data_IF_021741033007
#
_entry.id   IF_021741033007
#
_cell.length_a   1.000
_cell.length_b   1.000
_cell.length_c   1.000
_cell.angle_alpha   90.00
_cell.angle_beta   90.00
_cell.angle_gamma   90.00
#
_symmetry.space_group_name_H-M   'P 1'
#
loop_
_entity.id
_entity.type
_entity.pdbx_description
1 polymer ?
#
# COMPACT_ATOMS: atom_id res chain seq x y z
N UNK A 1 16.70 -9.64 5.57
CA UNK A 1 16.09 -10.14 5.63
C UNK A 1 14.61 -9.71 6.73
N UNK A 2 13.17 -9.60 6.16
CA UNK A 2 12.23 -8.48 6.60
C UNK A 2 11.66 -8.91 7.98
N UNK A 3 11.14 -8.20 8.72
CA UNK A 3 10.98 -8.85 10.32
C UNK A 3 9.49 -8.64 10.02
N UNK A 4 8.45 -9.36 10.68
CA UNK A 4 6.91 -8.81 10.76
C UNK A 4 7.26 -7.86 12.38
N UNK A 5 6.07 -6.50 12.11
CA UNK A 5 5.85 -6.42 12.53
C UNK A 5 4.52 -6.21 13.47
N UNK A 6 4.52 -6.59 14.76
CA UNK A 6 3.05 -7.08 15.45
C UNK A 6 2.54 -5.52 16.15
N UNK A 7 2.93 -4.60 15.80
CA UNK A 7 3.69 -3.14 16.55
C UNK A 7 3.91 -2.05 15.23
N UNK A 8 3.30 -0.97 15.65
CA UNK A 8 3.52 0.23 14.84
C UNK A 8 4.37 1.04 14.90
N UNK A 9 4.57 0.81 16.81
CA UNK A 9 5.43 1.55 17.55
C UNK A 9 7.08 1.98 17.01
N UNK A 10 7.41 0.65 16.53
CA UNK A 10 8.94 0.72 16.29
C UNK A 10 8.91 2.06 14.94
N UNK A 11 7.85 2.28 14.64
CA UNK A 11 7.47 3.29 13.00
C UNK A 11 7.33 4.44 13.36
N UNK A 12 7.09 5.15 14.93
CA UNK A 12 6.11 6.12 15.57
C UNK A 12 7.11 6.98 14.74
N UNK A 13 8.23 6.75 14.85
CA UNK A 13 9.53 8.21 14.97
C UNK A 13 9.60 8.74 13.65
N UNK A 14 9.21 7.53 12.64
CA UNK A 14 9.39 7.84 11.24
C UNK A 14 7.61 8.32 10.63
N UNK A 15 6.41 7.80 10.86
CA UNK A 15 5.24 7.68 10.41
C UNK A 15 4.92 9.62 11.04
N UNK A 16 5.31 10.15 12.37
CA UNK A 16 5.53 11.35 12.79
C UNK A 16 5.92 12.92 12.15
N UNK A 17 6.92 11.74 11.11
CA UNK A 17 7.82 12.91 10.49
C UNK A 17 6.98 13.97 9.04
N UNK A 18 7.16 14.62 8.60
CA UNK A 18 6.76 15.66 7.56
C UNK A 18 7.67 16.21 6.67
N UNK A 19 7.57 16.02 5.21
CA UNK A 19 6.70 15.05 4.59
C UNK A 19 6.76 13.64 4.75
N UNK A 20 5.31 13.24 4.96
CA UNK A 20 5.63 10.99 4.88
C UNK A 20 5.41 11.12 3.37
N UNK A 21 6.37 10.19 3.29
CA UNK A 21 5.96 9.14 2.15
C UNK A 21 5.47 7.34 2.36
N UNK A 22 4.71 6.90 1.66
CA UNK A 22 4.42 5.74 1.75
C UNK A 22 4.26 4.95 0.67
N UNK A 23 5.19 4.14 0.44
CA UNK A 23 5.60 3.61 -0.99
C UNK A 23 5.39 1.57 -0.17
N UNK A 24 4.38 1.43 -1.74
CA UNK A 24 4.23 -0.02 -1.33
C UNK A 24 3.77 -0.99 -2.61
N UNK A 25 4.22 -1.96 -2.40
CA UNK A 25 3.91 -2.84 -3.78
C UNK A 25 1.78 -3.30 -3.67
N UNK A 26 1.64 -4.39 -5.10
CA UNK A 26 0.05 -4.24 -4.42
C UNK A 26 0.32 -5.94 -4.64
N UNK A 27 0.72 -6.54 -5.44
CA UNK A 27 0.18 -8.10 -5.57
C UNK A 27 1.18 -8.50 -4.53
N UNK A 28 0.35 -9.60 -3.29
CA UNK A 28 0.98 -9.97 -2.29
C UNK A 28 1.57 -9.14 -1.39
N UNK A 29 1.06 -7.83 -1.21
CA UNK A 29 1.68 -7.16 -0.46
C UNK A 29 0.15 -6.14 0.01
N UNK A 30 -0.95 -5.34 -0.84
CA UNK A 30 -1.87 -4.80 -0.85
C UNK A 30 -2.86 -5.81 -1.29
N UNK A 31 -2.73 -6.34 -2.15
CA UNK A 31 -3.71 -7.20 -2.87
C UNK A 31 -3.35 -8.58 -2.64
N UNK A 32 -4.49 -9.32 -2.21
CA UNK A 32 -3.74 -10.97 -1.54
C UNK A 32 -3.90 -11.84 -3.05
N UNK A 33 -2.49 -12.41 -2.44
CA UNK A 33 -2.29 -13.50 -4.23
C UNK A 33 -3.20 -14.71 -4.44
N UNK A 34 -3.99 -14.35 -5.26
CA UNK A 34 -4.61 -14.98 -6.02
C UNK A 34 -4.42 -16.10 -7.10
N UNK A 35 -5.30 -17.30 -7.39
CA UNK A 35 -5.02 -18.25 -8.14
C UNK A 35 -4.78 -17.41 -10.06
N UNK A 36 -5.74 -16.63 -10.10
CA UNK A 36 -4.87 -15.79 -11.45
C UNK A 36 -5.47 -14.06 -11.67
N UNK A 37 -3.69 -13.57 -12.25
CA UNK A 37 -3.75 -12.45 -11.96
C UNK A 37 -4.67 -10.99 -11.85
N UNK A 38 -5.98 -11.33 -13.30
CA UNK A 38 -7.07 -11.03 -13.68
C UNK A 38 -7.67 -10.96 -12.42
N UNK A 39 -7.64 -11.53 -11.63
CA UNK A 39 -8.80 -11.52 -10.41
C UNK A 39 -8.02 -10.84 -9.01
N UNK A 40 -7.03 -10.10 -9.23
CA UNK A 40 -6.03 -9.43 -8.68
C UNK A 40 -6.89 -8.17 -8.33
N UNK A 41 -6.81 -7.62 -6.51
CA UNK A 41 -7.95 -6.22 -6.54
C UNK A 41 -7.21 -5.63 -5.44
N UNK A 42 -7.41 -4.55 -5.00
CA UNK A 42 -6.69 -4.03 -3.74
C UNK A 42 -8.37 -3.90 -3.13
N UNK A 43 -8.77 -4.59 -1.79
CA UNK A 43 -9.94 -4.84 -0.89
C UNK A 43 -10.10 -3.35 -0.73
N UNK A 44 -11.56 -3.20 -0.27
CA UNK A 44 -11.69 -1.39 -0.11
C UNK A 44 -11.16 -0.94 1.37
N UNK A 45 -11.25 -2.18 2.29
CA UNK A 45 -10.76 -2.08 3.56
C UNK A 45 -8.96 -1.43 3.51
N UNK A 46 -8.40 -1.54 2.24
CA UNK A 46 -7.17 -0.78 2.12
C UNK A 46 -7.34 0.21 1.44
N UNK A 47 -7.93 0.28 0.49
CA UNK A 47 -8.25 1.30 -0.23
C UNK A 47 -8.58 2.81 0.48
N UNK A 48 -9.19 2.16 1.24
CA UNK A 48 -9.80 3.62 2.25
C UNK A 48 -9.05 3.93 2.98
N UNK A 49 -8.42 3.35 4.28
CA UNK A 49 -6.99 3.88 4.49
C UNK A 49 -6.24 4.67 3.97
N UNK A 50 -5.57 4.27 2.47
CA UNK A 50 -4.67 4.76 2.06
C UNK A 50 -5.27 5.99 1.35
N UNK A 51 -6.50 6.16 0.61
CA UNK A 51 -7.04 7.36 0.37
C UNK A 51 -6.92 8.69 1.57
N UNK A 52 -7.25 7.76 3.02
CA UNK A 52 -7.62 9.09 3.83
C UNK A 52 -6.08 9.47 4.11
N UNK A 53 -4.95 8.85 4.11
CA UNK A 53 -3.82 8.94 4.13
C UNK A 53 -2.98 9.57 3.32
N UNK A 54 -3.84 9.99 1.96
CA UNK A 54 -3.29 10.71 0.81
C UNK A 54 -4.17 12.41 1.07
N UNK A 55 -5.32 12.20 1.78
CA UNK A 55 -6.09 13.38 2.16
C UNK A 55 -5.30 13.86 3.51
N UNK A 56 -4.67 13.47 4.32
CA UNK A 56 -3.56 13.94 5.06
C UNK A 56 -2.81 14.43 5.03
N UNK A 57 -2.20 14.51 3.11
CA UNK A 57 -0.94 14.96 2.45
C UNK A 57 0.00 13.97 2.60
N UNK A 58 0.06 12.62 3.22
CA UNK A 58 0.74 11.52 2.82
C UNK A 58 1.23 11.05 1.36
N UNK A 59 2.52 11.38 0.74
CA UNK A 59 2.41 10.74 -0.53
C UNK A 59 2.79 9.72 -0.74
N UNK A 60 1.42 8.66 -1.16
CA UNK A 60 1.41 7.15 -1.54
C UNK A 60 1.65 7.08 -2.87
N UNK A 61 2.64 6.15 -3.07
CA UNK A 61 2.82 5.43 -4.42
C UNK A 61 3.29 4.40 -4.38
N UNK A 62 2.37 3.53 -5.31
CA UNK A 62 2.44 2.09 -5.60
C UNK A 62 3.41 1.85 -6.83
N UNK A 63 4.51 0.73 -5.87
CA UNK A 63 4.99 0.49 -7.17
C UNK A 63 4.72 -1.25 -6.96
N UNK A 64 4.35 -1.43 -8.74
CA UNK A 64 4.14 -2.39 -9.13
C UNK A 64 4.90 -3.14 -10.08
N UNK A 65 5.34 -4.39 -10.65
CA UNK A 65 5.50 -4.62 -12.05
C UNK A 65 3.97 -4.73 -12.74
N UNK A 66 3.10 -4.15 -12.77
CA UNK A 66 1.72 -4.05 -13.56
C UNK A 66 2.03 -3.03 -14.47
N UNK A 67 1.14 -3.10 -15.58
CA UNK A 67 0.63 -2.02 -16.59
C UNK A 67 0.40 -1.12 -15.88
N UNK A 68 0.23 0.31 -15.98
CA UNK A 68 -0.14 1.57 -15.51
C UNK A 68 -1.93 1.57 -15.09
N UNK A 69 -1.73 0.67 -16.75
CA UNK A 69 -3.78 0.79 -16.76
C UNK A 69 -4.43 -0.12 -16.14
N UNK A 70 -3.59 -1.60 -15.84
CA UNK A 70 -3.64 -2.14 -15.30
C UNK A 70 -3.90 -2.06 -13.34
N UNK A 71 -3.47 -1.26 -13.06
CA UNK A 71 -3.13 -0.97 -11.74
C UNK A 71 -4.07 0.08 -11.47
N UNK A 72 -4.35 0.99 -12.25
CA UNK A 72 -5.49 1.89 -12.05
C UNK A 72 -6.65 1.11 -11.99
N UNK A 73 -7.13 -0.17 -12.56
CA UNK A 73 -8.69 -1.04 -12.31
C UNK A 73 -8.14 -1.48 -11.68
N UNK A 74 -7.24 -2.30 -10.68
CA UNK A 74 -7.50 -2.40 -9.36
C UNK A 74 -7.70 -2.13 -8.08
#
# INVERSE_FOLDING_TARGET
MARPLTSIEPLLPVVRRRPLGLLSDIDGTLSPIVARPEDAAVPEAIRAPLRRLAAKGVKVALITGRSLDTARRM
#
